data_IF_307361015085
#
_entry.id   IF_307361015085
#
_cell.length_a   1.000
_cell.length_b   1.000
_cell.length_c   1.000
_cell.angle_alpha   90.00
_cell.angle_beta   90.00
_cell.angle_gamma   90.00
#
_symmetry.space_group_name_H-M   'P 1'
#
loop_
_entity.id
_entity.type
_entity.pdbx_description
1 polymer ?
#
# COMPACT_ATOMS: atom_id res chain seq x y z
N UNK A 1 18.16 -0.74 -13.56
CA UNK A 1 18.49 -0.94 -12.36
C UNK A 1 18.60 0.26 -11.54
N UNK A 2 20.28 0.93 -12.22
CA UNK A 2 20.45 2.08 -11.43
C UNK A 2 19.64 3.84 -12.18
N UNK A 3 18.58 3.47 -12.91
CA UNK A 3 17.74 5.25 -12.77
C UNK A 3 16.39 4.47 -11.83
N UNK A 4 15.96 2.96 -11.30
CA UNK A 4 14.84 3.41 -10.18
C UNK A 4 15.41 3.33 -8.59
N UNK A 5 17.15 3.25 -8.79
CA UNK A 5 17.86 3.86 -7.64
C UNK A 5 17.62 5.47 -7.49
N UNK A 6 18.54 6.03 -8.48
CA UNK A 6 18.07 7.43 -8.31
C UNK A 6 17.05 8.06 -8.44
N UNK A 7 16.04 7.25 -9.15
CA UNK A 7 14.44 8.35 -8.72
C UNK A 7 14.15 7.83 -7.17
N UNK A 8 14.07 6.85 -6.71
CA UNK A 8 14.01 6.56 -5.55
C UNK A 8 14.95 7.67 -4.39
N UNK A 9 15.91 7.73 -4.92
CA UNK A 9 16.69 8.93 -3.93
C UNK A 9 16.37 10.28 -3.98
N UNK A 10 16.00 10.61 -5.64
CA UNK A 10 15.44 11.63 -5.79
C UNK A 10 14.28 11.96 -4.78
N UNK A 11 13.54 11.13 -5.10
CA UNK A 11 12.37 11.24 -4.22
C UNK A 11 12.39 11.56 -2.63
N UNK A 12 12.93 10.84 -2.40
CA UNK A 12 13.11 10.97 -0.81
C UNK A 12 14.06 11.95 -0.51
N UNK A 13 14.71 12.26 -1.40
CA UNK A 13 15.58 14.05 -1.05
C UNK A 13 14.43 15.17 -1.55
N UNK A 14 13.90 15.32 -2.09
CA UNK A 14 12.52 15.61 -2.21
C UNK A 14 11.86 15.95 -1.44
N UNK A 15 11.53 14.86 -0.88
CA UNK A 15 10.51 14.31 0.08
C UNK A 15 10.93 14.38 1.34
N UNK A 16 12.39 14.91 1.86
CA UNK A 16 12.62 15.39 2.94
C UNK A 16 13.21 16.69 3.22
N UNK A 17 13.59 17.40 1.61
CA UNK A 17 13.00 19.21 1.95
C UNK A 17 11.46 19.42 2.00
N UNK A 18 11.17 18.63 2.76
CA UNK A 18 9.40 18.60 3.50
C UNK A 18 9.65 19.82 4.01
N UNK A 19 11.16 20.34 5.02
CA UNK A 19 10.98 21.65 5.45
C UNK A 19 10.50 23.02 5.10
N UNK A 20 10.43 22.91 3.85
CA UNK A 20 9.46 24.21 2.34
C UNK A 20 8.29 24.25 2.34
N UNK A 21 7.26 23.47 2.67
CA UNK A 21 5.79 23.95 2.21
C UNK A 21 4.50 22.70 2.46
N UNK A 22 4.16 23.43 3.56
CA UNK A 22 2.54 22.52 4.24
C UNK A 22 2.04 22.33 2.45
N UNK A 23 2.10 23.75 1.76
CA UNK A 23 1.10 23.83 0.46
C UNK A 23 1.69 22.55 -0.58
N UNK A 24 3.04 22.24 -0.49
CA UNK A 24 3.12 21.10 -1.65
C UNK A 24 2.91 19.61 -0.90
N UNK A 25 2.51 19.66 -0.05
CA UNK A 25 2.11 18.25 1.01
C UNK A 25 0.75 17.86 0.35
N UNK A 26 0.20 19.49 0.68
CA UNK A 26 -1.47 19.09 0.26
C UNK A 26 -1.67 19.06 -1.62
N UNK A 27 -0.64 19.42 -2.06
CA UNK A 27 -0.97 19.10 -3.49
C UNK A 27 -0.13 18.09 -4.24
N UNK A 28 0.84 17.44 -3.61
CA UNK A 28 1.28 16.10 -3.71
C UNK A 28 0.27 14.96 -3.43
N UNK A 29 -0.04 15.01 -2.12
CA UNK A 29 -1.56 14.11 -2.12
C UNK A 29 -2.37 14.18 -3.08
N UNK A 30 -3.15 15.87 -3.69
CA UNK A 30 -3.72 15.42 -4.19
C UNK A 30 -3.41 15.12 -5.59
N UNK A 31 -2.37 14.96 -5.88
CA UNK A 31 -2.07 14.28 -7.54
C UNK A 31 -1.59 13.27 -7.54
N UNK A 32 -1.16 12.69 -6.18
CA UNK A 32 -0.87 11.09 -6.35
C UNK A 32 -2.32 10.51 -5.88
N UNK A 33 -3.54 10.97 -5.41
CA UNK A 33 -4.66 10.34 -5.23
C UNK A 33 -5.13 10.60 -6.54
N UNK A 34 -4.63 11.30 -7.47
CA UNK A 34 -5.70 11.59 -9.16
C UNK A 34 -5.09 10.48 -9.92
N UNK A 35 -3.52 10.68 -9.69
CA UNK A 35 -2.17 9.72 -10.30
C UNK A 35 -3.12 8.30 -9.71
N UNK A 36 -3.22 7.64 -8.63
CA UNK A 36 -3.79 6.50 -8.39
C UNK A 36 -5.19 6.26 -8.94
N UNK A 37 -6.09 7.08 -9.37
CA UNK A 37 -7.19 7.16 -9.39
C UNK A 37 -7.43 6.87 -11.15
N UNK A 38 -6.39 6.91 -11.87
CA UNK A 38 -5.85 7.30 -13.22
C UNK A 38 -5.63 5.63 -13.55
N UNK A 39 -4.73 5.34 -12.56
CA UNK A 39 -4.00 4.25 -12.58
C UNK A 39 -5.11 2.99 -12.50
N UNK A 40 -5.86 2.91 -11.78
CA UNK A 40 -6.98 2.10 -11.38
C UNK A 40 -7.96 2.16 -12.18
N UNK A 41 -8.09 2.91 -12.77
CA UNK A 41 -9.19 3.04 -14.17
C UNK A 41 -8.71 2.65 -15.22
N UNK A 42 -7.68 2.99 -15.50
CA UNK A 42 -6.36 2.23 -16.73
C UNK A 42 -6.49 1.06 -16.43
N UNK A 43 -5.87 0.72 -15.25
CA UNK A 43 -6.13 -1.50 -14.96
C UNK A 43 -7.32 -1.90 -15.13
N UNK A 44 -8.26 -1.07 -14.42
CA UNK A 44 -9.70 -1.79 -14.65
C UNK A 44 -10.42 -1.82 -16.02
N UNK A 45 -10.24 -1.24 -16.88
CA UNK A 45 -10.43 -0.51 -18.19
C UNK A 45 -9.77 -1.82 -19.29
N UNK A 46 -8.41 -2.00 -18.78
CA UNK A 46 -7.76 -2.99 -19.07
C UNK A 46 -7.73 -4.40 -18.90
N UNK A 47 -8.27 -4.58 -18.23
CA UNK A 47 -8.66 -6.08 -18.05
C UNK A 47 -9.90 -5.88 -18.23
N UNK A 48 -11.06 -5.11 -18.30
CA UNK A 48 -12.60 -4.93 -18.58
C UNK A 48 -12.41 -5.47 -20.34
N UNK A 49 -11.67 -4.60 -20.97
CA UNK A 49 -11.22 -4.98 -22.45
C UNK A 49 -11.08 -6.50 -23.12
N UNK A 50 -10.39 -7.27 -22.48
CA UNK A 50 -9.92 -8.32 -22.64
C UNK A 50 -10.93 -9.27 -21.70
N UNK A 51 -12.12 -9.67 -22.80
CA UNK A 51 -13.16 -10.65 -23.16
C UNK A 51 -12.22 -11.95 -22.49
N UNK A 52 -11.38 -12.05 -23.09
CA UNK A 52 -10.86 -13.63 -22.99
C UNK A 52 -9.95 -13.47 -21.32
N UNK A 53 -9.93 -12.78 -20.91
CA UNK A 53 -9.52 -12.65 -19.20
C UNK A 53 -10.87 -12.72 -18.15
N UNK A 54 -11.55 -11.93 -18.65
CA UNK A 54 -13.01 -12.42 -18.14
C UNK A 54 -13.54 -13.50 -18.39
N UNK A 55 -13.75 -14.12 -19.13
CA UNK A 55 -14.14 -15.12 -19.50
C UNK A 55 -13.22 -16.94 -18.26
N UNK A 56 -11.86 -16.26 -18.15
CA UNK A 56 -11.26 -17.07 -17.81
C UNK A 56 -11.32 -16.56 -16.28
N UNK A 57 -11.64 -15.44 -15.55
CA UNK A 57 -11.86 -14.78 -14.30
C UNK A 57 -12.76 -15.54 -13.97
N UNK A 58 -14.43 -15.93 -14.39
CA UNK A 58 -15.68 -16.84 -14.40
C UNK A 58 -15.00 -18.08 -13.29
N UNK A 59 -14.35 -19.00 -13.83
CA UNK A 59 -13.40 -19.78 -13.37
C UNK A 59 -12.48 -19.97 -12.60
N UNK A 60 -11.50 -18.75 -12.70
CA UNK A 60 -10.29 -18.37 -11.56
C UNK A 60 -10.95 -17.26 -10.44
N UNK A 61 -12.06 -16.89 -10.73
CA UNK A 61 -13.09 -15.77 -9.93
C UNK A 61 -12.98 -16.34 -8.28
N UNK A 62 -13.61 -17.73 -8.03
CA UNK A 62 -14.19 -18.06 -6.94
C UNK A 62 -12.77 -18.63 -6.04
N UNK A 63 -11.35 -18.84 -6.94
CA UNK A 63 -10.64 -19.60 -5.98
C UNK A 63 -9.84 -18.21 -5.43
N UNK A 64 -9.28 -17.26 -6.14
CA UNK A 64 -8.53 -16.07 -6.46
C UNK A 64 -9.54 -15.36 -4.96
N UNK A 65 -10.64 -15.23 -4.89
CA UNK A 65 -11.20 -14.67 -4.04
C UNK A 65 -11.26 -15.23 -3.08
N UNK A 66 -11.03 -16.77 -2.56
CA UNK A 66 -11.12 -16.93 -1.22
C UNK A 66 -9.03 -16.62 -0.92
N UNK A 67 -8.74 -16.94 -2.01
CA UNK A 67 -6.81 -16.54 -1.49
C UNK A 67 -6.73 -15.15 -1.48
N UNK A 68 -7.66 -14.24 -2.06
CA UNK A 68 -7.56 -12.94 -1.60
C UNK A 68 -8.28 -12.24 0.00
N UNK A 69 -9.25 -13.14 0.14
CA UNK A 69 -9.88 -12.82 1.45
C UNK A 69 -9.06 -12.98 2.79
N UNK A 70 -8.18 -14.26 2.28
CA UNK A 70 -6.92 -15.16 3.23
C UNK A 70 -5.86 -14.35 3.43
N UNK A 71 -5.30 -13.35 2.54
CA UNK A 71 -4.34 -12.75 2.74
C UNK A 71 -4.51 -11.56 3.08
N UNK A 72 -5.78 -10.96 2.66
CA UNK A 72 -6.17 -9.81 3.31
C UNK A 72 -6.04 -9.90 4.87
N UNK A 73 -7.03 -10.84 5.26
CA UNK A 73 -7.42 -11.25 6.94
C UNK A 73 -5.96 -11.82 7.54
N UNK A 74 -5.53 -12.41 6.75
CA UNK A 74 -3.74 -12.86 7.67
C UNK A 74 -2.88 -11.97 7.55
N UNK A 75 -2.81 -10.89 6.77
CA UNK A 75 -1.98 -9.58 7.02
C UNK A 75 -2.57 -8.57 7.89
N UNK A 76 -3.94 -8.66 7.93
CA UNK A 76 -4.57 -7.48 8.79
C UNK A 76 -4.48 -8.26 10.21
N UNK A 77 -4.38 -9.85 10.43
CA UNK A 77 -4.07 -10.32 11.79
C UNK A 77 -3.20 -10.55 12.49
N UNK A 78 -1.79 -10.45 11.62
CA UNK A 78 -0.52 -11.13 11.88
C UNK A 78 -0.55 -9.05 12.16
N UNK A 79 -0.51 -8.28 11.32
CA UNK A 79 -0.41 -6.65 11.54
C UNK A 79 -0.56 -6.20 12.84
N UNK A 80 -2.05 -7.06 13.69
CA UNK A 80 -2.31 -6.63 14.68
C UNK A 80 -2.16 -7.38 15.79
N UNK A 81 -2.11 -8.38 15.38
CA UNK A 81 -0.78 -9.36 16.61
C UNK A 81 0.19 -8.77 17.06
N UNK A 82 1.29 -8.15 15.96
CA UNK A 82 2.63 -8.14 15.95
C UNK A 82 2.42 -6.36 16.77
N UNK A 83 1.76 -5.60 16.04
CA UNK A 83 1.07 -4.04 16.75
C UNK A 83 0.79 -4.51 18.81
N UNK A 84 -0.22 -5.71 18.85
CA UNK A 84 -0.77 -6.24 20.28
C UNK A 84 0.96 -6.56 20.88
N UNK A 85 1.83 -7.53 20.32
CA UNK A 85 2.91 -8.03 20.83
C UNK A 85 3.87 -6.68 21.18
N UNK A 86 4.03 -6.02 20.23
CA UNK A 86 4.65 -4.61 20.41
C UNK A 86 4.25 -3.63 21.38
N UNK A 87 2.93 -3.64 21.64
CA UNK A 87 1.91 -2.66 22.94
C UNK A 87 2.51 -3.47 23.95
N UNK A 88 2.34 -5.17 24.15
CA UNK A 88 2.62 -5.30 25.33
C UNK A 88 4.47 -5.62 25.90
N UNK A 89 5.30 -5.59 24.88
CA UNK A 89 6.78 -5.41 25.05
C UNK A 89 6.46 -3.91 25.79
N UNK A 90 6.24 -2.62 25.19
CA UNK A 90 6.37 -1.37 25.28
C UNK A 90 6.03 -1.48 26.90
N UNK A 91 4.52 -1.72 27.58
CA UNK A 91 4.37 -1.76 28.63
C UNK A 91 4.77 -2.61 29.51
N UNK A 92 5.84 -3.63 29.05
CA UNK A 92 6.58 -4.02 30.09
C UNK A 92 7.69 -3.37 30.43
N UNK A 93 8.37 -2.59 29.58
CA UNK A 93 9.69 -2.31 29.92
C UNK A 93 9.31 -0.72 30.90
N UNK A 94 8.20 -0.28 30.99
CA UNK A 94 7.60 1.07 31.99
C UNK A 94 7.16 0.42 32.85
N UNK A 95 7.83 -1.30 33.35
CA UNK A 95 7.35 -1.85 34.67
C UNK A 95 8.51 -2.53 35.34
N UNK A 96 9.71 -1.77 35.02
CA UNK A 96 11.20 -2.63 35.36
C UNK A 96 12.18 -0.92 36.18
N UNK A 97 10.97 -0.25 36.39
CA UNK A 97 11.46 1.13 37.26
C UNK A 97 10.98 1.33 38.71
N UNK A 98 10.43 0.42 39.60
CA UNK A 98 9.87 -0.18 40.85
C UNK A 98 10.17 -0.95 41.57
#
# INVERSE_FOLDING_TARGET
MQEIMIAIVLGIAVGCSDLLNYNVKKWLSRFSTVSLFIMLLCLGAKIGCDAELLGKLDQLGGKSLVMAVFIIGGSVLMLWLVLKLFAKTAARAEGSDE
#
